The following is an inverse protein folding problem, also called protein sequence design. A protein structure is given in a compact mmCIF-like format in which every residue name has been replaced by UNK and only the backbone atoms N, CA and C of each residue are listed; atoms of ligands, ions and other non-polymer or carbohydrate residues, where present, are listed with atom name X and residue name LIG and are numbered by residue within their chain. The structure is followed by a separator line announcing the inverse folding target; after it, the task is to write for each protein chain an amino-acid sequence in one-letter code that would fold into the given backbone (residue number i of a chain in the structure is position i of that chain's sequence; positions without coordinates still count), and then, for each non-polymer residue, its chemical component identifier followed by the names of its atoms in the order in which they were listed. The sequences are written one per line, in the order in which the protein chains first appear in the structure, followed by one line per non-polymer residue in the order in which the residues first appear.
data_IF_810988295654
#
_entry.id   IF_810988295654
#
_cell.length_a   1.000
_cell.length_b   1.000
_cell.length_c   1.000
_cell.angle_alpha   90.00
_cell.angle_beta   90.00
_cell.angle_gamma   90.00
#
_symmetry.space_group_name_H-M   'P 1'
#
loop_
_entity.id
_entity.type
_entity.pdbx_description
1 polymer ?
#
# COMPACT_ATOMS: atom_id res chain seq x y z
N UNK A 1 44.89 25.74 12.66
CA UNK A 1 44.01 26.43 12.42
C UNK A 1 43.97 27.19 11.28
N UNK A 2 44.06 27.04 10.35
CA UNK A 2 42.90 26.67 9.74
C UNK A 2 42.49 26.51 8.54
N UNK A 3 41.77 25.38 8.07
CA UNK A 3 41.39 25.19 6.77
C UNK A 3 39.65 24.41 6.55
N UNK A 4 38.89 25.34 7.15
CA UNK A 4 37.18 24.44 6.89
C UNK A 4 36.44 25.66 7.28
N UNK A 5 36.71 26.78 6.28
CA UNK A 5 35.23 27.42 5.63
C UNK A 5 34.98 27.65 4.61
N UNK A 6 35.68 27.35 3.41
CA UNK A 6 35.25 27.93 1.82
C UNK A 6 34.16 27.08 0.78
N UNK A 7 33.85 25.66 0.92
CA UNK A 7 33.17 24.86 0.72
C UNK A 7 31.82 25.13 1.03
N UNK A 8 31.37 25.66 2.50
CA UNK A 8 30.12 26.28 2.58
C UNK A 8 29.52 27.27 2.00
N UNK A 9 29.91 28.12 1.68
CA UNK A 9 29.80 29.61 1.11
C UNK A 9 29.22 28.94 -0.31
N UNK A 10 29.52 28.21 -0.68
CA UNK A 10 30.14 27.78 -2.64
C UNK A 10 28.32 27.31 -2.48
N UNK A 11 28.20 26.29 -1.47
CA UNK A 11 26.76 25.52 -1.47
C UNK A 11 25.65 26.33 -1.40
N UNK A 12 26.18 27.01 -0.43
CA UNK A 12 24.55 28.40 -0.13
C UNK A 12 24.37 28.94 -1.02
N UNK A 13 25.39 29.86 -1.73
CA UNK A 13 25.82 30.58 -2.72
C UNK A 13 24.89 30.12 -4.35
N UNK A 14 25.10 28.74 -4.23
CA UNK A 14 24.52 27.63 -5.33
C UNK A 14 22.84 27.55 -5.00
N UNK A 15 22.66 26.80 -3.41
CA UNK A 15 20.94 26.87 -3.29
C UNK A 15 20.04 28.28 -3.49
N UNK A 16 21.24 29.27 -3.11
CA UNK A 16 20.33 31.03 -2.96
C UNK A 16 19.55 30.97 -4.14
N UNK A 17 20.80 30.81 -5.90
CA UNK A 17 20.38 31.05 -6.86
C UNK A 17 19.53 30.47 -7.43
N UNK A 18 19.11 29.03 -7.00
CA UNK A 18 18.32 27.75 -7.20
C UNK A 18 17.42 28.59 -6.93
N UNK A 19 17.08 28.25 -5.98
CA UNK A 19 15.84 29.46 -5.26
C UNK A 19 15.42 30.59 -5.69
N UNK A 20 16.32 31.92 -5.91
CA UNK A 20 15.70 32.69 -6.59
C UNK A 20 15.07 32.67 -8.17
N UNK A 21 16.13 31.51 -8.74
CA UNK A 21 15.33 31.38 -10.13
C UNK A 21 14.41 30.36 -10.10
N UNK A 22 14.47 29.76 -9.71
CA UNK A 22 12.81 29.14 -8.69
C UNK A 22 11.72 29.71 -8.45
N UNK A 23 11.71 30.81 -7.72
CA UNK A 23 10.73 32.17 -7.72
C UNK A 23 10.59 32.54 -8.45
N UNK A 24 11.53 33.01 -9.52
CA UNK A 24 11.37 33.94 -10.75
C UNK A 24 10.82 33.39 -11.64
N UNK A 25 11.12 31.83 -11.79
CA UNK A 25 9.64 30.96 -12.84
C UNK A 25 8.21 30.74 -12.49
N UNK A 26 8.53 31.14 -11.34
CA UNK A 26 6.57 31.49 -10.43
C UNK A 26 6.48 32.35 -10.89
N UNK A 27 7.12 33.66 -11.05
CA UNK A 27 6.16 34.63 -11.05
C UNK A 27 6.10 35.16 -12.81
N UNK A 28 6.66 34.62 -13.77
CA UNK A 28 6.36 34.30 -15.10
C UNK A 28 5.18 33.70 -15.59
N UNK A 29 4.65 32.16 -15.07
CA UNK A 29 3.61 31.27 -15.10
C UNK A 29 2.49 32.37 -15.23
N UNK A 30 2.29 33.34 -14.51
CA UNK A 30 1.14 34.59 -14.01
C UNK A 30 1.15 35.04 -14.80
N UNK A 31 1.09 35.49 -16.13
CA UNK A 31 0.39 36.71 -17.42
C UNK A 31 0.32 35.78 -18.55
N UNK A 32 -0.49 36.31 -19.29
CA UNK A 32 -0.57 35.76 -20.56
C UNK A 32 -1.53 34.27 -21.10
N UNK A 33 -2.87 34.65 -21.24
CA UNK A 33 -3.46 33.94 -22.07
C UNK A 33 -3.75 34.79 -23.23
N UNK A 34 -3.18 34.16 -24.30
CA UNK A 34 -3.67 34.69 -26.09
C UNK A 34 -2.33 33.81 -26.43
N UNK A 35 -2.97 32.78 -27.65
CA UNK A 35 -2.75 33.08 -29.12
C UNK A 35 -1.50 31.90 -29.86
N UNK A 36 -1.88 31.03 -30.38
CA UNK A 36 -1.46 30.63 -31.66
C UNK A 36 -0.17 29.09 -31.20
N UNK A 37 -0.84 27.81 -31.37
CA UNK A 37 0.02 27.09 -31.49
C UNK A 37 1.05 27.02 -32.94
N UNK A 38 1.85 26.89 -32.95
CA UNK A 38 2.98 26.19 -33.62
C UNK A 38 4.35 26.57 -34.15
N UNK A 39 5.21 25.90 -33.06
CA UNK A 39 6.73 25.39 -33.58
C UNK A 39 7.35 24.19 -33.14
N UNK A 40 7.39 23.27 -33.59
CA UNK A 40 8.38 21.78 -33.57
C UNK A 40 10.01 22.44 -33.09
N UNK A 41 10.59 21.83 -32.23
CA UNK A 41 11.71 20.65 -32.41
C UNK A 41 12.99 20.78 -31.56
N UNK A 42 13.87 19.95 -31.17
CA UNK A 42 15.04 19.62 -30.42
C UNK A 42 15.15 19.91 -29.04
N UNK A 43 14.87 18.27 -28.41
CA UNK A 43 15.76 17.24 -27.62
C UNK A 43 17.42 17.83 -27.38
N UNK A 44 18.37 17.47 -26.33
CA UNK A 44 18.22 15.71 -26.02
C UNK A 44 18.17 15.49 -24.36
N UNK A 45 17.89 14.22 -24.32
CA UNK A 45 18.17 12.66 -24.44
C UNK A 45 19.82 13.25 -23.00
N UNK A 46 19.33 13.13 -21.87
CA UNK A 46 20.91 13.55 -20.45
C UNK A 46 20.36 12.64 -19.54
N UNK A 47 19.26 12.16 -19.54
CA UNK A 47 18.88 11.52 -18.12
C UNK A 47 18.53 10.11 -17.45
N UNK A 48 19.68 9.27 -18.97
CA UNK A 48 19.20 7.78 -18.79
C UNK A 48 21.19 7.20 -18.39
N UNK A 49 21.80 7.95 -17.71
CA UNK A 49 23.15 7.17 -17.59
C UNK A 49 23.72 7.67 -16.17
N UNK A 50 22.93 7.56 -15.18
CA UNK A 50 23.81 7.04 -14.01
C UNK A 50 23.10 6.33 -13.23
N UNK A 51 22.97 5.15 -14.00
CA UNK A 51 22.96 3.78 -12.98
C UNK A 51 23.65 3.76 -12.15
N UNK A 52 23.43 3.07 -10.80
CA UNK A 52 24.33 2.11 -10.74
C UNK A 52 25.47 2.78 -10.39
N UNK A 53 26.11 3.30 -8.85
CA UNK A 53 26.86 2.87 -8.08
C UNK A 53 26.97 3.32 -6.96
N UNK A 54 27.20 1.59 -5.74
CA UNK A 54 26.98 1.89 -4.47
C UNK A 54 25.74 1.23 -4.22
N UNK A 55 26.04 -0.26 -4.30
CA UNK A 55 25.80 -1.27 -3.72
C UNK A 55 27.03 -2.08 -3.24
N UNK A 56 27.97 -1.97 -2.18
CA UNK A 56 28.72 -3.18 -1.94
C UNK A 56 29.71 -2.12 -0.67
N UNK A 57 29.09 -3.02 -0.02
CA UNK A 57 30.01 -3.03 1.57
C UNK A 57 29.46 -2.86 2.63
N UNK A 58 28.79 -4.32 3.30
CA UNK A 58 29.32 -4.29 4.66
C UNK A 58 28.83 -6.16 5.00
N UNK A 59 29.88 -6.87 5.15
CA UNK A 59 29.84 -8.04 5.40
C UNK A 59 29.19 -8.00 6.74
N UNK A 60 28.28 -9.04 7.14
CA UNK A 60 28.00 -9.18 8.57
C UNK A 60 28.58 -10.08 9.20
N UNK A 61 29.02 -9.51 10.68
CA UNK A 61 30.11 -10.51 11.58
C UNK A 61 28.69 -11.21 12.19
N UNK A 62 29.07 -12.64 13.09
CA UNK A 62 28.30 -13.47 13.52
C UNK A 62 28.00 -12.81 14.63
N UNK A 63 26.82 -13.32 15.65
CA UNK A 63 26.15 -12.86 16.86
C UNK A 63 26.64 -13.89 17.59
N UNK A 64 27.52 -14.00 19.01
CA UNK A 64 28.00 -14.81 20.01
C UNK A 64 27.00 -14.85 20.65
N UNK A 65 26.61 -15.80 21.60
CA UNK A 65 25.88 -15.96 22.77
C UNK A 65 26.59 -15.76 23.83
N UNK A 66 25.98 -15.97 24.61
CA UNK A 66 26.23 -15.37 26.42
C UNK A 66 26.22 -13.76 27.07
N UNK A 67 25.55 -13.13 27.95
CA UNK A 67 25.60 -12.60 29.22
C UNK A 67 24.54 -11.62 29.77
N UNK A 68 23.59 -12.26 30.24
CA UNK A 68 23.11 -11.08 30.87
C UNK A 68 23.93 -10.93 32.05
N UNK A 69 23.96 -9.33 32.50
CA UNK A 69 24.15 -8.71 33.73
C UNK A 69 23.08 -9.19 34.81
N UNK A 70 23.06 -9.59 35.82
CA UNK A 70 22.02 -9.49 36.72
C UNK A 70 22.38 -8.34 37.59
N UNK A 71 21.18 -7.45 37.89
CA UNK A 71 20.44 -6.49 38.89
C UNK A 71 21.32 -5.02 38.70
N UNK A 72 21.05 -4.50 38.28
CA UNK A 72 20.91 -2.65 38.38
C UNK A 72 19.59 -2.39 38.98
N UNK A 73 19.55 -3.00 40.34
CA UNK A 73 18.56 -2.14 41.05
C UNK A 73 18.58 -0.87 40.64
N UNK A 74 17.37 -0.16 41.31
CA UNK A 74 16.99 1.11 40.67
C UNK A 74 17.04 2.13 39.66
N UNK A 75 16.20 2.11 38.85
CA UNK A 75 15.70 3.45 38.10
C UNK A 75 14.52 4.04 39.33
N UNK A 76 15.11 5.50 39.30
CA UNK A 76 14.48 6.44 40.22
C UNK A 76 12.95 6.63 40.36
N UNK A 77 12.49 6.25 41.96
CA UNK A 77 10.82 5.95 41.81
C UNK A 77 10.43 7.69 41.67
N UNK A 78 10.13 8.43 40.16
CA UNK A 78 9.88 9.45 40.07
C UNK A 78 8.62 9.16 39.49
N UNK A 79 7.68 9.02 40.69
CA UNK A 79 6.30 8.64 40.41
C UNK A 79 5.56 8.74 39.23
N UNK A 80 6.05 8.10 37.91
CA UNK A 80 5.24 8.27 36.75
C UNK A 80 3.80 7.61 36.62
N UNK A 81 2.67 7.68 38.01
CA UNK A 81 1.53 7.43 38.61
C UNK A 81 0.35 8.02 39.03
N UNK A 82 0.27 9.10 38.70
CA UNK A 82 -1.23 9.61 38.97
C UNK A 82 -0.88 10.83 37.78
N UNK A 83 -1.10 10.46 36.62
CA UNK A 83 -2.06 11.93 35.48
C UNK A 83 -3.48 11.62 36.06
N UNK A 84 -3.88 12.24 37.18
CA UNK A 84 -5.36 12.58 37.41
C UNK A 84 -5.56 13.14 35.82
N UNK A 85 -7.13 12.11 35.62
CA UNK A 85 -7.59 12.15 34.49
C UNK A 85 -8.45 13.49 34.52
N UNK A 86 -7.89 14.60 34.05
CA UNK A 86 -7.97 16.09 34.31
C UNK A 86 -9.12 16.10 34.58
N UNK A 87 -10.23 16.21 35.13
CA UNK A 87 -11.44 16.23 35.86
C UNK A 87 -12.01 17.14 34.86
N UNK A 88 -12.26 16.82 33.33
CA UNK A 88 -12.54 18.07 32.65
C UNK A 88 -13.93 17.90 32.33
N UNK A 89 -14.80 18.79 33.35
CA UNK A 89 -15.67 19.10 33.70
C UNK A 89 -16.81 19.30 32.56
N UNK A 90 -18.09 18.87 32.30
CA UNK A 90 -18.96 18.87 30.99
C UNK A 90 -18.87 20.24 30.93
N UNK A 91 -18.43 20.70 29.73
CA UNK A 91 -19.21 21.82 29.00
C UNK A 91 -20.53 21.97 28.13
N UNK A 92 -21.56 22.83 28.35
CA UNK A 92 -22.81 22.10 27.64
C UNK A 92 -23.05 23.75 26.43
N UNK A 93 -23.51 23.72 25.76
CA UNK A 93 -24.07 24.51 24.99
C UNK A 93 -25.28 25.25 24.91
N UNK A 94 -25.32 26.32 24.90
CA UNK A 94 -26.46 27.38 24.66
C UNK A 94 -27.36 26.52 23.68
N UNK A 95 -28.59 26.72 23.83
CA UNK A 95 -29.74 25.61 23.21
C UNK A 95 -29.92 27.17 21.73
N UNK A 96 -30.05 28.30 22.52
CA UNK A 96 -30.20 29.39 21.75
C UNK A 96 -29.08 30.05 20.71
N UNK A 97 -28.09 30.32 21.62
CA UNK A 97 -26.80 31.39 20.57
C UNK A 97 -26.03 30.39 20.72
N UNK A 98 -25.83 29.46 21.23
CA UNK A 98 -24.53 28.18 20.75
C UNK A 98 -23.41 28.86 21.36
N UNK A 99 -23.53 29.43 22.13
CA UNK A 99 -22.37 29.79 22.93
C UNK A 99 -22.17 28.27 24.38
N UNK A 100 -20.52 28.30 24.78
CA UNK A 100 -20.29 27.16 25.80
C UNK A 100 -20.83 27.72 27.25
N UNK A 101 -21.20 26.70 27.77
CA UNK A 101 -21.98 27.15 29.43
C UNK A 101 -20.80 26.16 30.18
N UNK A 102 -20.25 26.47 31.00
CA UNK A 102 -19.17 26.57 31.85
C UNK A 102 -20.16 25.95 33.51
N UNK A 103 -19.70 24.77 34.07
CA UNK A 103 -20.33 24.25 35.47
C UNK A 103 -20.73 25.80 36.35
N UNK A 104 -22.01 25.97 36.71
CA UNK A 104 -22.30 27.06 37.75
C UNK A 104 -22.76 28.05 36.97
N UNK A 105 -22.89 28.09 35.46
CA UNK A 105 -23.49 29.32 34.82
C UNK A 105 -24.97 28.88 33.98
N UNK A 106 -25.53 30.05 34.02
CA UNK A 106 -26.83 29.97 33.49
C UNK A 106 -28.23 29.55 33.72
N UNK A 107 -28.69 28.62 33.26
CA UNK A 107 -30.33 28.11 33.43
C UNK A 107 -30.36 26.98 32.49
N UNK A 108 -30.85 26.16 33.10
CA UNK A 108 -31.74 25.42 32.49
C UNK A 108 -33.47 24.97 32.86
N UNK A 109 -34.25 25.15 31.44
CA UNK A 109 -35.52 25.58 31.24
C UNK A 109 -35.97 24.11 30.72
N UNK A 110 -36.83 23.32 31.20
CA UNK A 110 -37.74 22.09 30.80
C UNK A 110 -38.97 22.41 30.46
N UNK A 111 -39.11 22.78 29.47
CA UNK A 111 -40.75 22.44 28.81
C UNK A 111 -41.43 21.59 28.71
N UNK A 112 -42.74 21.53 28.95
CA UNK A 112 -43.72 20.21 28.78
C UNK A 112 -43.70 18.95 28.07
N UNK A 113 -42.91 19.37 27.02
CA UNK A 113 -42.67 17.95 26.20
C UNK A 113 -41.26 17.20 26.48
N UNK A 114 -40.93 17.60 27.98
CA UNK A 114 -39.24 17.23 28.49
C UNK A 114 -38.24 17.43 27.85
N UNK A 115 -38.42 18.44 26.99
CA UNK A 115 -37.03 19.03 26.06
C UNK A 115 -36.71 20.44 27.00
N UNK A 116 -34.98 19.92 26.81
CA UNK A 116 -34.77 20.77 27.65
C UNK A 116 -33.84 21.52 27.01
N UNK A 117 -33.63 23.08 27.87
CA UNK A 117 -33.42 23.94 26.95
C UNK A 117 -32.21 24.66 27.79
N UNK A 118 -30.88 24.85 27.30
CA UNK A 118 -30.19 24.99 28.37
C UNK A 118 -29.70 26.65 27.96
N UNK A 119 -29.81 27.67 28.83
CA UNK A 119 -29.34 29.19 28.49
C UNK A 119 -27.78 29.75 29.08
N UNK A 120 -26.97 30.44 28.61
CA UNK A 120 -26.16 30.82 29.32
C UNK A 120 -26.56 32.33 30.28
N UNK A 121 -27.44 32.95 29.39
CA UNK A 121 -27.94 33.86 30.42
C UNK A 121 -29.40 34.23 30.37
N UNK A 122 -30.08 35.17 30.55
CA UNK A 122 -30.87 35.81 30.86
C UNK A 122 -31.11 36.69 29.25
N UNK A 123 -30.80 37.21 28.71
CA UNK A 123 -30.65 37.14 26.83
C UNK A 123 -30.95 36.19 26.62
N UNK A 124 -30.81 35.07 26.70
CA UNK A 124 -30.78 34.40 25.13
C UNK A 124 -32.29 33.17 25.69
N UNK A 125 -32.23 33.80 27.01
CA UNK A 125 -33.76 32.76 28.29
C UNK A 125 -35.11 33.63 27.24
N UNK A 126 -35.23 35.32 27.63
CA UNK A 126 -35.24 36.43 27.39
C UNK A 126 -36.11 36.22 25.66
N UNK A 127 -35.37 35.85 25.06
CA UNK A 127 -35.69 35.75 23.71
C UNK A 127 -35.88 34.36 23.31
N UNK A 128 -36.11 33.84 24.14
CA UNK A 128 -36.45 32.23 23.95
C UNK A 128 -37.96 32.39 24.18
N UNK A 129 -38.63 32.96 25.08
CA UNK A 129 -39.55 32.92 26.18
C UNK A 129 -40.58 34.14 24.86
N UNK A 130 -39.72 35.07 24.10
CA UNK A 130 -40.50 35.98 23.30
C UNK A 130 -40.61 35.25 22.36
N UNK A 131 -40.25 33.98 21.92
CA UNK A 131 -39.98 32.99 20.82
C UNK A 131 -39.66 33.63 19.22
N UNK A 132 -38.55 34.35 19.59
CA UNK A 132 -37.82 34.81 18.61
C UNK A 132 -36.55 33.83 18.10
N UNK A 133 -36.71 33.71 16.62
CA UNK A 133 -36.12 32.72 15.76
C UNK A 133 -34.37 32.61 16.25
N UNK A 134 -33.62 31.86 16.79
CA UNK A 134 -32.03 32.33 16.44
C UNK A 134 -31.46 32.81 14.88
N UNK A 135 -31.77 32.25 14.05
CA UNK A 135 -31.54 32.59 12.66
C UNK A 135 -32.01 33.43 12.09
N UNK A 136 -32.29 34.44 12.30
CA UNK A 136 -32.61 35.88 12.56
C UNK A 136 -31.86 36.96 13.53
N UNK A 137 -31.13 36.35 14.32
CA UNK A 137 -30.40 37.10 15.19
C UNK A 137 -29.22 36.80 15.22
N UNK A 138 -28.01 38.41 14.63
CA UNK A 138 -27.43 38.19 14.35
C UNK A 138 -25.92 37.94 14.67
N UNK A 139 -25.91 37.47 16.07
CA UNK A 139 -24.80 37.77 17.06
C UNK A 139 -24.88 35.88 17.29
N UNK A 140 -25.87 35.22 17.03
CA UNK A 140 -25.93 33.49 17.01
C UNK A 140 -25.18 33.02 16.21
N UNK A 141 -24.77 32.03 17.03
CA UNK A 141 -24.08 30.87 15.97
C UNK A 141 -24.83 30.82 15.07
N UNK A 142 -26.55 30.35 15.32
CA UNK A 142 -27.10 29.17 14.44
C UNK A 142 -27.29 30.54 13.14
N UNK A 143 -27.71 31.93 13.05
CA UNK A 143 -27.54 33.01 12.47
C UNK A 143 -25.98 32.86 11.24
N UNK A 144 -25.12 32.75 12.26
CA UNK A 144 -23.48 33.08 11.32
C UNK A 144 -23.56 31.64 10.36
N UNK A 145 -23.47 30.62 10.62
CA UNK A 145 -23.82 29.26 10.22
C UNK A 145 -24.61 29.22 8.55
N UNK A 146 -25.48 29.92 9.23
CA UNK A 146 -26.85 30.23 7.96
C UNK A 146 -26.04 31.09 6.90
N UNK A 147 -25.60 32.39 7.40
CA UNK A 147 -25.27 33.46 6.50
C UNK A 147 -23.61 32.75 6.44
N UNK A 148 -23.13 31.98 6.12
CA UNK A 148 -21.94 31.27 5.95
C UNK A 148 -20.74 32.73 6.85
N UNK A 149 -20.64 33.05 7.89
CA UNK A 149 -19.96 33.78 8.29
C UNK A 149 -19.09 33.20 9.19
N UNK A 150 -17.58 33.53 8.79
CA UNK A 150 -16.68 32.88 9.48
C UNK A 150 -16.41 31.16 9.29
N UNK A 151 -16.76 30.89 8.06
CA UNK A 151 -16.77 29.93 7.15
C UNK A 151 -15.45 30.23 6.54
N UNK A 152 -14.37 29.89 6.65
CA UNK A 152 -13.03 30.00 6.54
C UNK A 152 -12.02 28.69 5.65
N UNK A 153 -13.02 27.77 6.30
CA UNK A 153 -12.36 26.36 5.64
C UNK A 153 -14.02 25.72 5.29
N UNK A 154 -14.64 25.93 3.67
CA UNK A 154 -15.21 25.04 3.25
C UNK A 154 -14.30 23.94 3.78
N UNK A 155 -14.88 22.61 4.71
CA UNK A 155 -14.16 21.36 5.01
C UNK A 155 -14.01 20.64 3.98
N UNK A 156 -12.51 20.77 2.77
CA UNK A 156 -12.77 20.12 1.28
C UNK A 156 -12.61 18.99 2.18
N UNK A 157 -13.41 17.86 1.91
CA UNK A 157 -13.53 16.23 2.26
C UNK A 157 -12.25 15.82 1.55
N UNK A 158 -11.22 15.32 2.97
CA UNK A 158 -10.32 14.85 2.34
C UNK A 158 -10.75 13.24 2.16
N UNK A 159 -11.07 12.78 0.52
CA UNK A 159 -11.45 11.63 0.28
C UNK A 159 -9.86 11.06 0.53
N UNK A 160 -10.06 9.70 1.54
CA UNK A 160 -9.20 9.05 1.63
C UNK A 160 -9.71 7.69 0.64
N UNK A 161 -8.80 7.47 0.00
CA UNK A 161 -9.38 6.27 -0.81
C UNK A 161 -8.21 4.95 0.08
N UNK A 162 -9.07 3.91 0.53
CA UNK A 162 -8.42 2.72 0.71
C UNK A 162 -8.56 1.96 -0.35
N UNK A 163 -7.26 1.23 -0.93
CA UNK A 163 -7.22 0.27 -1.87
C UNK A 163 -7.12 -0.79 -1.01
N UNK A 164 -8.42 -1.98 -1.04
CA UNK A 164 -8.43 -3.31 -0.75
C UNK A 164 -7.89 -4.17 -2.18
N UNK A 165 -6.96 -4.87 -2.03
CA UNK A 165 -6.14 -5.59 -3.33
C UNK A 165 -7.03 -7.17 -2.59
N UNK A 166 -7.87 -7.04 -3.12
CA UNK A 166 -8.64 -8.70 -3.32
C UNK A 166 -7.99 -9.88 -3.88
N UNK A 167 -7.25 -10.96 -3.22
CA UNK A 167 -6.58 -11.84 -3.94
C UNK A 167 -7.22 -13.14 -4.33
N UNK A 168 -7.72 -13.72 -5.62
CA UNK A 168 -8.70 -14.55 -6.06
C UNK A 168 -7.59 -16.04 -6.13
N UNK A 169 -8.63 -16.71 -6.12
CA UNK A 169 -7.97 -18.25 -6.35
C UNK A 169 -7.72 -18.66 -8.18
N UNK A 170 -7.01 -18.77 -8.30
CA UNK A 170 -7.45 -19.42 -9.80
C UNK A 170 -7.63 -20.81 -10.38
N UNK A 171 -8.45 -21.18 -11.66
CA UNK A 171 -8.52 -22.46 -12.09
C UNK A 171 -7.16 -23.38 -11.68
N UNK A 172 -7.17 -24.24 -11.14
CA UNK A 172 -6.19 -25.24 -10.60
C UNK A 172 -5.15 -25.17 -9.85
N UNK A 173 -5.62 -23.87 -8.99
CA UNK A 173 -4.42 -23.66 -7.42
C UNK A 173 -5.41 -22.68 -6.25
N UNK A 174 -5.33 -23.64 -5.48
CA UNK A 174 -6.22 -22.63 -4.39
C UNK A 174 -5.02 -21.63 -4.05
N UNK A 175 -5.94 -20.40 -3.33
CA UNK A 175 -5.33 -19.48 -2.77
C UNK A 175 -4.29 -19.84 -1.52
N UNK A 176 -4.30 -20.91 -1.29
CA UNK A 176 -3.10 -20.88 0.12
C UNK A 176 -2.39 -21.33 -0.74
N UNK A 177 -1.81 -22.83 -1.59
CA UNK A 177 -0.50 -22.82 -2.22
C UNK A 177 -0.08 -21.69 -3.27
N UNK A 178 -0.77 -21.05 -3.70
CA UNK A 178 -0.59 -19.76 -4.24
C UNK A 178 0.62 -18.74 -3.25
N UNK A 179 0.01 -18.38 -1.82
CA UNK A 179 0.50 -18.05 -0.77
C UNK A 179 1.87 -18.50 -0.54
N UNK A 180 1.32 -19.88 -0.34
CA UNK A 180 2.67 -20.80 -0.19
C UNK A 180 3.77 -20.98 -0.89
N UNK A 181 3.77 -21.11 -2.36
CA UNK A 181 4.84 -21.27 -3.37
C UNK A 181 5.24 -19.72 -3.57
N UNK A 182 4.61 -18.23 -2.77
CA UNK A 182 5.07 -17.38 -3.12
C UNK A 182 5.77 -17.03 -1.76
N UNK A 183 5.86 -17.76 -1.04
CA UNK A 183 6.32 -17.30 0.52
C UNK A 183 7.69 -18.36 0.10
N UNK A 184 8.04 -19.35 -0.55
CA UNK A 184 9.35 -19.48 -0.71
C UNK A 184 10.61 -18.51 -1.49
N UNK A 185 11.77 -18.80 -0.90
CA UNK A 185 12.66 -18.11 -1.42
C UNK A 185 12.77 -18.47 -2.64
N UNK A 186 13.13 -17.67 -3.58
CA UNK A 186 13.37 -17.71 -4.93
C UNK A 186 14.74 -18.61 -4.94
N UNK A 187 16.12 -18.82 -4.26
CA UNK A 187 16.32 -19.41 -4.15
C UNK A 187 16.31 -21.34 -4.23
N UNK A 188 15.39 -21.54 -3.08
CA UNK A 188 15.14 -22.73 -2.98
C UNK A 188 14.45 -22.94 -4.20
N UNK A 189 13.18 -21.99 -4.93
CA UNK A 189 12.97 -22.53 -6.03
C UNK A 189 13.72 -23.03 -7.41
N UNK A 190 14.66 -22.20 -7.23
CA UNK A 190 15.60 -22.75 -8.20
C UNK A 190 16.17 -23.82 -7.97
N UNK A 191 16.69 -24.43 -6.92
CA UNK A 191 17.76 -24.93 -6.76
C UNK A 191 16.25 -26.56 -6.46
N UNK A 192 15.57 -26.26 -6.39
CA UNK A 192 14.22 -27.45 -6.57
C UNK A 192 13.94 -27.54 -8.23
N UNK A 193 14.00 -27.11 -9.13
CA UNK A 193 13.88 -26.51 -10.59
C UNK A 193 15.41 -27.63 -11.12
N UNK A 194 16.39 -27.52 -10.66
CA UNK A 194 17.27 -27.88 -10.88
C UNK A 194 17.99 -29.44 -10.88
N UNK A 195 17.40 -29.82 -9.55
CA UNK A 195 17.13 -31.17 -8.64
C UNK A 195 16.17 -31.86 -9.33
N UNK A 196 15.17 -31.71 -10.08
CA UNK A 196 14.08 -31.83 -10.74
C UNK A 196 14.34 -32.02 -12.20
N UNK A 197 15.37 -31.27 -12.90
CA UNK A 197 15.64 -31.44 -14.18
C UNK A 197 16.71 -32.15 -14.40
N UNK A 198 17.56 -32.95 -13.40
CA UNK A 198 19.11 -33.16 -13.22
C UNK A 198 18.14 -34.82 -12.99
N UNK A 199 17.44 -35.04 -12.45
CA UNK A 199 16.32 -36.54 -12.17
C UNK A 199 15.64 -36.70 -13.13
N UNK A 200 15.39 -35.89 -14.04
CA UNK A 200 14.56 -35.90 -15.26
C UNK A 200 15.38 -36.24 -16.31
N UNK A 201 16.64 -36.38 -16.63
CA UNK A 201 17.68 -36.52 -17.11
C UNK A 201 17.84 -37.84 -17.41
N UNK A 202 18.52 -37.98 -15.92
CA UNK A 202 18.85 -39.24 -15.14
C UNK A 202 18.11 -40.25 -15.29
N UNK A 203 16.87 -40.68 -15.70
CA UNK A 203 15.36 -41.15 -15.81
C UNK A 203 15.52 -41.30 -17.41
N UNK A 204 15.64 -40.47 -18.19
CA UNK A 204 15.71 -40.52 -19.32
C UNK A 204 16.85 -41.33 -20.11
N UNK A 205 18.24 -40.93 -19.28
CA UNK A 205 19.52 -41.58 -19.58
C UNK A 205 19.11 -43.15 -19.31
N UNK A 206 18.68 -43.79 -18.03
CA UNK A 206 18.39 -44.67 -17.87
C UNK A 206 17.39 -45.77 -19.03
N UNK A 207 16.24 -44.86 -19.01
CA UNK A 207 15.65 -45.39 -20.02
C UNK A 207 15.98 -45.85 -21.51
N UNK A 208 17.27 -44.30 -22.07
CA UNK A 208 17.75 -45.64 -23.02
C UNK A 208 18.59 -46.34 -23.00
N UNK A 209 19.51 -46.55 -21.91
CA UNK A 209 20.16 -47.65 -21.39
C UNK A 209 19.78 -48.91 -21.38
N UNK A 210 18.75 -48.65 -20.82
CA UNK A 210 17.28 -50.11 -21.16
C UNK A 210 16.70 -50.72 -22.30
N UNK A 211 17.07 -49.80 -22.97
CA UNK A 211 16.08 -49.64 -24.49
C UNK A 211 17.51 -50.02 -25.46
N UNK A 212 18.49 -49.88 -24.99
CA UNK A 212 19.38 -50.06 -25.92
C UNK A 212 20.15 -51.34 -25.72
N UNK A 213 19.90 -52.29 -23.88
CA UNK A 213 20.13 -53.11 -23.55
C UNK A 213 18.73 -54.04 -23.95
N UNK A 214 17.81 -53.81 -24.02
CA UNK A 214 17.09 -54.34 -24.67
C UNK A 214 17.51 -54.83 -25.96
N UNK A 215 17.27 -54.00 -27.13
CA UNK A 215 17.79 -54.46 -28.27
C UNK A 215 18.57 -55.13 -28.57
N UNK A 216 20.07 -55.04 -27.57
CA UNK A 216 21.21 -56.11 -27.34
C UNK A 216 20.67 -57.08 -27.31
N UNK A 217 19.77 -57.52 -26.47
CA UNK A 217 19.20 -58.84 -25.90
C UNK A 217 18.11 -59.49 -27.58
N UNK A 218 17.57 -58.48 -27.91
CA UNK A 218 17.20 -58.53 -29.28
C UNK A 218 17.77 -59.44 -30.19
N UNK A 219 18.77 -58.54 -31.02
CA UNK A 219 19.96 -58.84 -31.74
C UNK A 219 20.22 -60.63 -31.37
N UNK A 220 20.74 -60.82 -29.84
CA UNK A 220 21.44 -61.75 -29.85
C UNK A 220 20.70 -62.68 -29.62
N UNK A 221 19.47 -62.75 -29.59
CA UNK A 221 18.18 -63.65 -30.19
C UNK A 221 18.12 -64.08 -31.55
N UNK A 222 18.02 -62.91 -32.21
CA UNK A 222 18.24 -63.26 -33.68
C UNK A 222 19.24 -63.77 -34.32
N UNK A 223 20.34 -63.29 -33.13
CA UNK A 223 21.77 -64.06 -33.54
C UNK A 223 21.91 -65.51 -33.60
N UNK A 224 21.01 -65.99 -32.53
CA UNK A 224 20.64 -67.46 -32.25
C UNK A 224 19.83 -67.88 -33.18
N UNK A 225 19.12 -67.62 -34.09
CA UNK A 225 18.84 -68.57 -35.50
C UNK A 225 17.13 -68.65 -35.43
N UNK A 226 16.60 -67.43 -34.49
CA UNK A 226 14.77 -68.12 -34.92
C UNK A 226 14.21 -66.49 -35.77
N UNK A 227 14.85 -66.73 -37.16
CA UNK A 227 13.90 -65.71 -38.03
C UNK A 227 12.51 -66.29 -38.66
N UNK A 228 11.55 -66.08 -38.22
CA UNK A 228 9.99 -66.16 -39.03
C UNK A 228 10.10 -65.09 -39.95
N UNK A 229 9.92 -65.44 -41.26
CA UNK A 229 9.77 -64.46 -42.27
C UNK A 229 8.85 -63.49 -41.92
N UNK A 230 9.19 -62.25 -42.26
CA UNK A 230 7.82 -60.72 -42.00
C UNK A 230 7.75 -60.71 -43.06
N UNK A 231 6.26 -60.73 -43.93
CA UNK A 231 5.81 -60.35 -45.40
C UNK A 231 5.53 -59.22 -44.89
N UNK A 232 5.78 -58.28 -46.06
CA UNK A 232 5.50 -56.78 -45.90
C UNK A 232 4.44 -56.19 -45.91
N UNK A 233 4.34 -55.08 -44.76
CA UNK A 233 3.39 -54.36 -44.63
C UNK A 233 2.90 -53.39 -45.19
N UNK A 234 2.27 -53.86 -46.55
CA UNK A 234 1.77 -52.92 -47.69
C UNK A 234 0.02 -53.21 -47.83
N UNK A 235 -0.87 -54.00 -46.56
CA UNK A 235 -2.14 -54.28 -46.36
C UNK A 235 -3.07 -54.01 -45.49
N UNK A 236 -2.42 -53.28 -44.80
CA UNK A 236 -3.69 -52.52 -43.97
C UNK A 236 -3.58 -50.84 -43.47
N UNK A 237 -4.20 -50.35 -44.52
CA UNK A 237 -5.32 -49.70 -44.71
C UNK A 237 -6.62 -49.72 -44.60
N UNK A 238 -6.76 -50.68 -43.57
CA UNK A 238 -8.66 -51.26 -43.48
C UNK A 238 -9.74 -49.80 -43.25
N UNK A 239 -10.42 -49.66 -43.80
CA UNK A 239 -11.76 -48.38 -43.92
C UNK A 239 -11.59 -48.24 -42.20
N UNK A 240 -12.39 -46.47 -42.19
CA UNK A 240 -12.64 -46.56 -40.78
C UNK A 240 -14.26 -47.28 -40.89
N UNK A 241 -14.18 -47.68 -39.26
CA UNK A 241 -15.31 -48.25 -39.19
C UNK A 241 -17.31 -47.46 -38.99
N UNK A 242 -17.91 -47.12 -39.79
CA UNK A 242 -18.81 -46.64 -40.10
C UNK A 242 -19.60 -46.60 -38.45
N UNK A 243 -19.29 -45.27 -37.88
CA UNK A 243 -20.24 -45.25 -36.86
C UNK A 243 -21.55 -45.11 -36.51
N UNK A 244 -22.35 -46.15 -35.53
CA UNK A 244 -23.85 -46.62 -35.45
C UNK A 244 -24.30 -45.37 -34.71
N UNK A 245 -25.36 -45.06 -34.53
CA UNK A 245 -25.87 -44.22 -34.04
C UNK A 245 -26.82 -44.86 -32.80
N UNK A 246 -26.30 -44.29 -31.39
CA UNK A 246 -26.94 -45.17 -30.47
C UNK A 246 -27.89 -44.15 -29.82
N UNK A 247 -29.19 -44.06 -30.06
CA UNK A 247 -30.23 -43.50 -29.55
C UNK A 247 -31.04 -44.27 -28.51
N UNK A 248 -30.86 -44.21 -26.86
CA UNK A 248 -32.04 -43.75 -25.99
C UNK A 248 -31.47 -43.10 -24.92
#
# INVERSE_FOLDING_TARGET
MEYVGEKSAYVFYLWFLVLRKKNSLRREVGKGRRGQGQRRSRVPQLARLIRTTIVSSKIGAPQDVSTQPLNAQRPDLVSTGYASAAFKMRTYDDTFSGQKIYPGKGKLYVRGDSKIFRFQNGKSESLFLQRKNPRRIAWTVLYRRQHRKGISEEVAKKRTRRVIKSQRAIVGASLDVIRERRSMRPEARAAARQQAIKDAKEKKAAAESRKKAEKAKQAAQAAQGKVQRIQSKQGVKGAPPKVTARSR
#
